data_IF_295350839980
#
_entry.id   IF_295350839980
#
_cell.length_a   1.000
_cell.length_b   1.000
_cell.length_c   1.000
_cell.angle_alpha   90.00
_cell.angle_beta   90.00
_cell.angle_gamma   90.00
#
_symmetry.space_group_name_H-M   'P 1'
#
loop_
_entity.id
_entity.type
_entity.pdbx_description
1 polymer ?
#
# COMPACT_ATOMS: atom_id res chain seq x y z
N UNK A 1 6.36 -12.59 23.35
CA UNK A 1 5.13 -12.54 23.58
C UNK A 1 5.69 -10.60 22.07
N UNK A 2 4.93 -11.51 20.68
CA UNK A 2 5.33 -10.57 19.91
C UNK A 2 3.94 -9.58 19.89
N UNK A 3 4.55 -7.74 20.18
CA UNK A 3 3.63 -7.31 20.31
C UNK A 3 3.38 -7.12 18.92
N UNK A 4 1.63 -7.30 18.70
CA UNK A 4 0.96 -6.76 17.65
C UNK A 4 0.99 -5.46 16.81
N UNK A 5 2.25 -4.89 16.16
CA UNK A 5 2.32 -3.69 16.13
C UNK A 5 1.24 -3.07 15.19
N UNK A 6 0.51 -2.19 15.92
CA UNK A 6 -1.47 -1.66 15.13
C UNK A 6 -0.70 -1.19 13.63
N UNK A 7 -1.12 -1.50 12.68
CA UNK A 7 -1.18 -0.82 11.59
C UNK A 7 -1.33 0.37 11.18
N UNK A 8 -0.79 1.50 11.00
CA UNK A 8 -1.55 2.83 10.77
C UNK A 8 -2.67 3.06 9.34
N UNK A 9 -3.49 3.77 9.51
CA UNK A 9 -4.72 4.13 8.89
C UNK A 9 -4.28 3.62 7.45
N UNK A 10 -2.76 4.49 7.48
CA UNK A 10 -2.29 4.45 5.44
C UNK A 10 -1.79 2.81 5.06
N UNK A 11 -1.13 2.26 6.12
CA UNK A 11 -1.00 0.78 5.94
C UNK A 11 -1.93 -0.19 5.71
N UNK A 12 -3.18 0.21 6.85
CA UNK A 12 -4.68 -0.56 6.35
C UNK A 12 -4.66 -0.40 4.90
N UNK A 13 -5.48 0.89 4.15
CA UNK A 13 -5.49 1.41 3.76
C UNK A 13 -5.17 0.68 1.93
N UNK A 14 -3.75 0.75 2.65
CA UNK A 14 -2.79 0.12 1.39
C UNK A 14 -2.77 -1.26 1.16
N UNK A 15 -2.73 -1.66 2.50
CA UNK A 15 -3.48 -3.47 2.70
C UNK A 15 -4.40 -3.89 2.13
N UNK A 16 -5.65 -3.42 2.31
CA UNK A 16 -6.75 -3.28 1.43
C UNK A 16 -6.51 -3.53 -0.08
N UNK A 17 -5.79 -2.32 -0.41
CA UNK A 17 -6.02 -2.20 -1.82
C UNK A 17 -5.58 -3.66 -2.38
N UNK A 18 -4.42 -3.72 -1.80
CA UNK A 18 -3.63 -4.94 -1.77
C UNK A 18 -4.63 -6.69 -1.65
N UNK A 19 -5.03 -6.63 -0.84
CA UNK A 19 -6.12 -7.72 -1.00
C UNK A 19 -7.03 -7.64 -1.77
N UNK A 20 -7.70 -6.44 -2.33
CA UNK A 20 -8.90 -6.39 -3.48
C UNK A 20 -7.99 -6.47 -5.03
N UNK A 21 -6.98 -6.27 -5.12
CA UNK A 21 -6.22 -6.27 -6.48
C UNK A 21 -5.63 -7.37 -6.58
N UNK A 22 -5.24 -8.10 -7.77
CA UNK A 22 -4.83 -9.29 -8.16
C UNK A 22 -3.30 -8.55 -8.67
N UNK A 23 -2.26 -8.57 -7.72
CA UNK A 23 -1.03 -8.42 -7.35
C UNK A 23 -0.92 -7.07 -8.01
N UNK A 24 -0.99 -5.97 -7.21
CA UNK A 24 -1.10 -4.43 -8.01
C UNK A 24 0.21 -4.01 -7.82
N UNK A 25 0.78 -3.46 -8.93
CA UNK A 25 1.93 -2.56 -8.67
C UNK A 25 1.73 -1.37 -7.59
N UNK A 26 3.04 -0.53 -7.41
CA UNK A 26 2.66 0.56 -6.57
C UNK A 26 2.46 1.65 -7.02
N UNK A 27 1.92 1.79 -8.18
CA UNK A 27 1.54 2.88 -9.23
C UNK A 27 -0.44 2.54 -9.39
N UNK A 28 -0.65 1.37 -8.95
CA UNK A 28 -1.98 0.94 -9.00
C UNK A 28 -2.65 0.94 -7.87
N UNK A 29 -1.97 0.54 -7.15
CA UNK A 29 -2.14 1.14 -5.73
C UNK A 29 -2.45 2.20 -5.31
N UNK A 30 -1.57 3.37 -5.54
CA UNK A 30 -1.97 4.81 -5.51
C UNK A 30 -3.14 5.48 -6.60
N UNK A 31 -3.02 4.86 -7.41
CA UNK A 31 -4.54 5.13 -8.18
C UNK A 31 -5.89 4.80 -7.48
N UNK A 32 -5.92 3.32 -6.99
CA UNK A 32 -6.89 3.14 -6.10
C UNK A 32 -7.08 4.15 -4.81
N UNK A 33 -5.72 4.18 -4.37
CA UNK A 33 -5.97 5.13 -2.83
C UNK A 33 -6.58 6.32 -3.62
N UNK A 34 -5.97 7.10 -4.72
CA UNK A 34 -6.54 8.28 -4.97
C UNK A 34 -7.74 8.74 -5.42
N UNK A 35 -8.27 7.26 -5.65
CA UNK A 35 -10.04 7.13 -6.08
C UNK A 35 -10.58 7.15 -4.75
N UNK A 36 -10.74 6.47 -3.68
CA UNK A 36 -10.78 6.06 -1.91
C UNK A 36 -10.34 7.30 -1.23
N UNK A 37 -9.23 7.75 -1.17
CA UNK A 37 -8.98 9.19 -0.28
C UNK A 37 -9.27 10.63 -0.91
N UNK A 38 -10.08 11.21 -0.19
CA UNK A 38 -10.26 11.98 -0.60
C UNK A 38 -9.25 13.46 -0.77
N UNK A 39 -8.24 12.82 0.21
CA UNK A 39 -7.12 13.81 0.29
C UNK A 39 -5.97 13.88 -0.19
N UNK A 40 -6.02 12.92 -1.09
CA UNK A 40 -4.69 12.39 -2.06
C UNK A 40 -5.28 12.78 -3.44
N UNK A 41 -4.06 13.33 -4.20
CA UNK A 41 -3.74 13.61 -5.32
C UNK A 41 -3.20 13.43 -6.59
N UNK A 42 -3.80 13.15 -7.84
CA UNK A 42 -2.28 12.89 -8.55
C UNK A 42 -1.66 14.03 -9.35
N UNK A 43 -0.57 14.04 -8.87
CA UNK A 43 0.40 14.93 -9.48
C UNK A 43 0.64 14.37 -11.00
N UNK A 44 0.29 15.27 -12.15
CA UNK A 44 0.69 15.02 -13.38
C UNK A 44 2.32 15.58 -13.05
N UNK A 45 3.22 14.63 -13.91
CA UNK A 45 4.62 14.99 -14.00
C UNK A 45 5.12 16.27 -14.37
N UNK A 46 4.21 17.24 -14.98
CA UNK A 46 4.07 19.05 -15.41
C UNK A 46 4.09 19.41 -14.34
N UNK A 47 3.84 19.10 -13.18
CA UNK A 47 3.47 20.21 -12.04
C UNK A 47 4.97 19.63 -11.15
N UNK A 48 6.02 19.13 -11.42
CA UNK A 48 7.23 19.11 -10.18
C UNK A 48 7.41 17.70 -9.53
N UNK A 49 7.83 18.12 -8.44
CA UNK A 49 8.65 16.90 -7.62
C UNK A 49 7.53 16.10 -6.81
N UNK A 50 6.15 16.85 -6.51
CA UNK A 50 5.48 15.79 -5.82
C UNK A 50 4.83 14.70 -5.68
N UNK A 51 4.82 13.87 -7.18
CA UNK A 51 4.94 13.33 -7.44
C UNK A 51 5.72 12.08 -6.98
N UNK A 52 7.03 12.27 -6.50
CA UNK A 52 7.95 11.69 -6.18
C UNK A 52 7.52 11.35 -4.40
N UNK A 53 6.80 12.34 -4.04
CA UNK A 53 6.56 12.44 -2.34
C UNK A 53 5.71 11.16 -2.05
N UNK A 54 4.01 11.07 -2.53
CA UNK A 54 3.30 10.16 -2.50
C UNK A 54 3.58 8.53 -3.07
N UNK A 55 4.30 8.90 -4.16
CA UNK A 55 4.80 7.59 -4.46
C UNK A 55 5.90 6.79 -3.60
N UNK A 56 6.88 7.59 -3.47
CA UNK A 56 7.98 7.46 -1.63
C UNK A 56 6.95 6.77 -0.72
N UNK A 57 6.42 7.72 -0.16
CA UNK A 57 5.24 7.21 0.70
C UNK A 57 4.30 6.28 0.51
N UNK A 58 3.96 5.50 -0.40
CA UNK A 58 3.38 4.70 -0.83
C UNK A 58 4.27 2.90 -0.91
N UNK A 59 5.51 3.04 -1.19
CA UNK A 59 6.38 2.35 -1.64
C UNK A 59 6.86 2.24 0.07
N UNK A 60 7.34 2.91 0.74
CA UNK A 60 7.35 2.58 2.44
C UNK A 60 6.39 1.99 2.89
N UNK A 61 5.13 2.29 2.82
CA UNK A 61 3.71 1.97 3.12
C UNK A 61 4.26 0.28 2.62
N UNK A 62 4.18 -0.04 1.48
CA UNK A 62 4.43 -1.39 1.40
C UNK A 62 5.64 -1.90 2.03
N UNK A 63 6.81 -1.37 1.85
CA UNK A 63 8.32 -1.97 2.47
C UNK A 63 7.87 -2.49 4.12
N UNK A 64 7.28 -1.12 4.72
CA UNK A 64 6.40 -1.72 6.28
C UNK A 64 5.57 -2.79 6.23
N UNK A 65 4.66 -2.93 5.50
CA UNK A 65 3.80 -4.61 5.60
C UNK A 65 4.55 -5.42 5.19
N UNK A 66 5.45 -5.99 4.06
CA UNK A 66 6.25 -7.17 3.56
C UNK A 66 6.51 -6.85 4.97
N UNK A 67 7.62 -5.71 5.56
CA UNK A 67 8.84 -6.32 7.14
C UNK A 67 8.01 -7.01 8.00
N UNK A 68 6.63 -6.39 8.40
CA UNK A 68 5.51 -7.10 9.03
C UNK A 68 5.01 -8.23 8.83
N UNK A 69 5.22 -8.81 7.65
CA UNK A 69 4.79 -10.02 6.88
C UNK A 69 3.36 -10.58 6.58
N UNK A 70 2.48 -8.91 6.18
CA UNK A 70 1.29 -8.78 5.76
C UNK A 70 1.00 -9.13 4.47
N UNK A 71 2.43 -8.91 3.38
CA UNK A 71 2.38 -8.81 1.84
C UNK A 71 3.48 -9.58 1.41
N UNK A 72 3.70 -9.86 0.28
CA UNK A 72 4.84 -10.24 -0.29
C UNK A 72 4.90 -9.68 -1.72
N UNK A 73 6.70 -9.14 -1.78
CA UNK A 73 6.65 -8.33 -3.32
C UNK A 73 8.15 -8.18 -3.40
N UNK A 74 8.68 -8.11 -4.45
CA UNK A 74 10.23 -8.40 -5.42
C UNK A 74 10.25 -6.91 -5.63
N UNK A 75 9.46 -5.44 -4.54
CA UNK A 75 9.59 -4.27 -4.96
C UNK A 75 9.22 -3.49 -6.04
N UNK A 76 9.65 -2.41 -6.38
CA UNK A 76 8.41 -1.02 -7.07
C UNK A 76 8.39 -1.40 -8.35
N UNK A 77 8.97 -2.46 -8.78
CA UNK A 77 8.87 -2.84 -10.96
C UNK A 77 7.81 -4.23 -10.51
N UNK A 78 7.31 -4.66 -9.75
CA UNK A 78 6.75 -6.12 -9.58
C UNK A 78 5.59 -5.82 -8.53
N UNK A 79 4.29 -6.80 -8.88
CA UNK A 79 2.97 -6.68 -8.22
C UNK A 79 3.48 -7.02 -7.05
N UNK A 80 2.36 -6.92 -5.58
CA UNK A 80 2.39 -6.99 -4.37
C UNK A 80 1.31 -7.77 -3.98
N UNK A 81 1.73 -8.95 -3.52
CA UNK A 81 0.37 -10.56 -3.24
C UNK A 81 0.14 -10.06 -2.09
N UNK A 82 -1.11 -10.26 -1.06
CA UNK A 82 -0.98 -10.30 0.33
C UNK A 82 -0.64 -11.76 0.91
N UNK A 83 -0.41 -11.67 1.81
CA UNK A 83 0.25 -12.71 2.35
C UNK A 83 -1.37 -13.41 3.07
N UNK A 84 -0.91 -14.65 4.08
CA UNK A 84 -2.59 -15.50 4.71
C UNK A 84 -2.74 -14.15 5.69
N UNK A 85 -1.85 -13.59 6.75
CA UNK A 85 -1.92 -12.83 7.90
C UNK A 85 -2.85 -11.40 7.21
N UNK A 86 -2.11 -10.83 6.23
CA UNK A 86 -2.56 -9.77 5.47
C UNK A 86 -3.64 -9.95 4.59
N UNK A 87 -4.75 -10.92 4.17
CA UNK A 87 -6.01 -11.32 4.29
C UNK A 87 -6.95 -11.20 5.40
N UNK A 88 -6.34 -12.09 6.31
CA UNK A 88 -7.01 -12.21 7.66
C UNK A 88 -7.39 -10.64 8.55
N UNK A 89 -6.05 -9.89 8.63
CA UNK A 89 -6.31 -8.53 9.00
C UNK A 89 -7.32 -7.60 8.13
N UNK A 90 -7.57 -7.65 6.78
CA UNK A 90 -8.53 -6.90 6.29
C UNK A 90 -10.25 -7.68 6.44
N UNK A 91 -9.75 -9.03 7.10
CA UNK A 91 -11.32 -9.57 7.09
C UNK A 91 -12.09 -9.14 8.13
N UNK A 92 -11.34 -9.06 9.28
CA UNK A 92 -11.82 -8.96 10.72
C UNK A 92 -12.01 -7.38 11.06
N UNK A 93 -11.88 -6.49 10.02
CA UNK A 93 -12.30 -4.75 10.26
C UNK A 93 -13.63 -4.52 10.15
#
# INVERSE_FOLDING_TARGET
>A
MKMEEELTEDEKHTLETVVEESEPRARDIHRTLIDRDDTRFEVFPEWGSGYNQERRDILASLDRLNDKGFIEGNGPGNGWSPSKDGRDAVSDG
#
